data_IF_006777265639
#
_entry.id   IF_006777265639
#
_cell.length_a   1.000
_cell.length_b   1.000
_cell.length_c   1.000
_cell.angle_alpha   90.00
_cell.angle_beta   90.00
_cell.angle_gamma   90.00
#
_symmetry.space_group_name_H-M   'P 1'
#
loop_
_entity.id
_entity.type
_entity.pdbx_description
1 polymer ?
#
# COMPACT_ATOMS: atom_id res chain seq x y z
N UNK A 1 -4.72 13.21 -31.02
CA UNK A 1 -5.38 13.08 -29.12
C UNK A 1 -4.04 12.95 -28.05
N UNK A 2 -2.71 14.00 -28.47
CA UNK A 2 -2.17 13.37 -27.64
C UNK A 2 -2.30 13.74 -25.57
N UNK A 3 -2.69 12.56 -25.08
CA UNK A 3 -2.60 12.47 -24.11
C UNK A 3 -1.63 13.12 -23.38
N UNK A 4 -1.44 14.23 -22.28
CA UNK A 4 -0.79 14.88 -21.52
C UNK A 4 0.02 14.10 -20.72
N UNK A 5 0.92 12.92 -21.15
CA UNK A 5 1.91 12.18 -20.31
C UNK A 5 3.01 12.82 -19.85
N UNK A 6 2.74 13.69 -18.14
CA UNK A 6 3.57 13.94 -17.36
C UNK A 6 3.56 14.33 -15.98
N UNK A 7 1.56 14.88 -15.42
CA UNK A 7 1.14 14.90 -14.21
C UNK A 7 1.54 14.43 -13.48
N UNK A 8 2.18 12.85 -13.43
CA UNK A 8 2.50 12.03 -12.07
C UNK A 8 3.85 11.77 -11.79
N UNK A 9 4.48 12.06 -12.84
CA UNK A 9 6.05 12.62 -12.43
C UNK A 9 6.40 12.98 -10.96
N UNK A 10 5.67 14.03 -10.57
CA UNK A 10 6.13 14.93 -9.02
C UNK A 10 4.78 14.88 -8.03
N UNK A 11 5.04 13.93 -6.85
CA UNK A 11 4.47 13.97 -5.80
C UNK A 11 5.47 14.90 -4.67
N UNK A 12 4.69 16.26 -4.78
CA UNK A 12 4.99 17.61 -4.15
C UNK A 12 4.66 16.77 -2.71
N UNK A 13 5.43 16.81 -1.65
CA UNK A 13 4.77 16.54 -0.43
C UNK A 13 5.30 18.33 0.17
N UNK A 14 3.93 18.78 1.10
CA UNK A 14 4.09 20.10 1.66
C UNK A 14 4.50 19.47 3.21
N UNK A 15 5.40 20.11 3.73
CA UNK A 15 5.85 19.82 5.13
C UNK A 15 4.78 21.31 5.90
N UNK A 16 4.21 20.83 6.57
CA UNK A 16 3.70 22.04 7.77
C UNK A 16 4.69 21.94 8.86
N UNK A 17 5.68 22.68 8.59
CA UNK A 17 6.40 23.22 10.06
C UNK A 17 5.66 24.58 9.99
N UNK A 18 5.44 24.91 11.53
CA UNK A 18 5.20 26.19 11.94
C UNK A 18 4.75 27.66 11.32
N UNK A 19 3.26 27.29 10.72
CA UNK A 19 2.32 28.76 10.36
C UNK A 19 3.47 29.28 9.12
N UNK A 20 4.20 29.45 8.79
CA UNK A 20 4.76 30.38 8.02
C UNK A 20 6.05 29.51 6.50
N UNK A 21 6.46 28.75 6.83
CA UNK A 21 7.45 28.19 5.75
C UNK A 21 6.48 26.48 5.13
N UNK A 22 6.26 26.47 4.23
CA UNK A 22 6.02 25.54 3.36
C UNK A 22 7.70 25.07 2.69
N UNK A 23 8.06 24.05 3.07
CA UNK A 23 9.35 23.55 2.28
C UNK A 23 8.52 22.59 0.99
N UNK A 24 8.95 22.23 0.03
CA UNK A 24 8.65 21.49 -1.05
C UNK A 24 9.41 20.06 -1.11
N UNK A 25 9.03 19.13 -0.68
CA UNK A 25 9.63 17.52 -0.42
C UNK A 25 9.86 16.55 -1.79
N UNK A 26 10.34 17.02 -2.01
CA UNK A 26 10.46 15.73 -3.22
C UNK A 26 10.49 14.25 -3.05
N UNK A 27 10.19 13.51 -3.65
CA UNK A 27 9.81 12.20 -3.40
C UNK A 27 10.27 11.03 -4.79
N UNK A 28 11.45 11.24 -5.24
CA UNK A 28 11.84 10.32 -5.93
C UNK A 28 11.18 8.74 -6.27
N UNK A 29 11.16 8.40 -4.82
CA UNK A 29 10.84 6.84 -4.86
C UNK A 29 9.69 6.37 -5.26
N UNK A 30 8.61 7.83 -5.28
CA UNK A 30 7.13 7.78 -5.56
C UNK A 30 7.11 7.89 -7.01
N UNK A 31 7.87 8.25 -7.75
CA UNK A 31 8.03 8.33 -9.45
C UNK A 31 7.39 6.66 -9.70
N UNK A 32 6.23 6.94 -10.56
CA UNK A 32 5.41 5.87 -11.29
C UNK A 32 4.85 5.20 -10.22
N UNK A 33 4.24 5.77 -8.89
CA UNK A 33 3.82 5.09 -7.82
C UNK A 33 2.29 5.93 -7.58
N UNK A 34 1.72 4.50 -7.11
CA UNK A 34 0.42 5.18 -6.53
C UNK A 34 -0.05 5.05 -5.40
N UNK A 35 -0.85 5.82 -4.66
CA UNK A 35 -0.80 5.85 -3.15
C UNK A 35 -2.22 5.43 -2.95
N UNK A 36 -2.42 4.10 -1.80
CA UNK A 36 -3.77 3.56 -2.27
C UNK A 36 -3.77 3.77 -0.41
N UNK A 37 -3.29 4.37 0.54
CA UNK A 37 -3.59 4.61 1.71
C UNK A 37 -2.45 5.37 2.73
N UNK A 38 -2.23 5.46 3.99
CA UNK A 38 -1.21 6.08 4.58
C UNK A 38 -1.89 5.67 6.42
N UNK A 39 -0.79 5.38 7.21
CA UNK A 39 -1.01 5.52 8.24
C UNK A 39 0.67 5.14 9.24
N UNK A 40 0.56 5.89 10.18
CA UNK A 40 1.63 6.08 11.01
C UNK A 40 2.81 6.51 10.39
N UNK A 41 2.87 7.61 9.44
CA UNK A 41 4.09 7.95 9.07
C UNK A 41 4.28 7.19 7.47
N UNK A 42 3.88 5.84 6.96
CA UNK A 42 4.20 5.04 6.44
C UNK A 42 2.89 4.98 5.14
N UNK A 43 3.25 5.53 3.88
CA UNK A 43 2.50 5.54 2.74
C UNK A 43 2.30 4.18 1.86
N UNK A 44 1.09 3.18 1.48
CA UNK A 44 0.82 2.25 0.92
C UNK A 44 1.08 3.03 -0.22
N UNK A 45 2.51 2.63 -1.25
CA UNK A 45 2.67 2.28 -2.30
C UNK A 45 2.62 0.95 -3.78
N UNK A 46 1.93 1.41 -4.42
CA UNK A 46 1.54 0.62 -5.81
C UNK A 46 2.37 0.85 -6.75
N UNK A 47 3.14 0.07 -7.55
CA UNK A 47 4.10 0.80 -8.73
C UNK A 47 2.90 0.70 -10.01
N UNK A 48 2.87 1.27 -10.48
CA UNK A 48 1.99 1.59 -11.80
C UNK A 48 2.88 1.33 -13.46
N UNK A 49 4.06 1.02 -13.02
CA UNK A 49 4.30 -0.27 -14.04
C UNK A 49 5.10 -1.52 -14.06
N UNK A 50 4.93 -1.42 -12.94
CA UNK A 50 5.08 -2.57 -12.11
C UNK A 50 3.92 -3.06 -11.47
N UNK A 51 3.92 -4.51 -10.81
CA UNK A 51 3.00 -4.80 -9.77
C UNK A 51 3.39 -4.82 -8.38
N UNK A 52 4.05 -4.51 -7.78
CA UNK A 52 4.76 -3.86 -6.41
C UNK A 52 4.20 -3.26 -5.60
N UNK A 53 4.42 -4.19 -4.39
CA UNK A 53 2.96 -2.98 -3.36
C UNK A 53 4.35 -3.06 -2.14
N UNK A 54 4.52 -1.81 -1.46
CA UNK A 54 5.75 -1.42 -1.05
C UNK A 54 5.11 -0.05 -0.21
N UNK A 55 5.40 -0.44 1.63
CA UNK A 55 4.67 0.67 2.60
C UNK A 55 6.56 1.39 2.39
N UNK A 56 6.47 2.96 2.37
CA UNK A 56 7.01 3.90 2.19
C UNK A 56 7.10 4.95 3.25
N UNK A 57 8.01 5.58 4.31
CA UNK A 57 8.57 6.13 4.49
C UNK A 57 8.87 7.65 3.75
N UNK A 58 8.16 8.90 3.77
CA UNK A 58 8.49 9.59 2.90
C UNK A 58 9.73 10.07 3.05
N UNK A 59 9.68 10.79 4.83
CA UNK A 59 11.20 11.07 5.63
C UNK A 59 12.10 10.63 5.89
N UNK A 60 11.67 9.27 5.81
CA UNK A 60 13.13 8.33 6.16
C UNK A 60 13.52 7.75 4.95
N UNK A 61 12.98 7.93 3.45
CA UNK A 61 12.89 7.23 2.84
C UNK A 61 12.56 5.71 2.61
N UNK A 62 12.64 4.89 3.88
CA UNK A 62 12.23 3.79 4.16
C UNK A 62 11.48 2.93 3.19
N UNK A 63 12.25 2.01 2.99
CA UNK A 63 11.04 1.20 2.00
C UNK A 63 10.72 -0.88 2.62
N UNK A 64 9.87 -0.79 2.78
CA UNK A 64 9.35 -2.25 3.04
C UNK A 64 8.76 -3.04 1.85
N UNK A 65 8.98 -4.17 1.34
CA UNK A 65 8.18 -4.62 0.68
C UNK A 65 6.95 -5.35 1.23
N UNK A 66 6.28 -5.88 0.14
CA UNK A 66 4.95 -6.62 0.06
C UNK A 66 4.87 -7.46 -1.00
N UNK A 67 4.00 -8.60 -0.19
CA UNK A 67 3.92 -9.20 -1.27
C UNK A 67 2.68 -8.42 -2.45
N UNK A 68 2.99 -8.60 -3.93
CA UNK A 68 3.00 -7.73 -5.41
C UNK A 68 1.46 -8.49 -5.21
N UNK A 69 0.64 -6.93 -6.30
CA UNK A 69 -0.33 -7.38 -6.85
C UNK A 69 -1.06 -8.66 -7.57
N UNK A 70 -0.05 -9.21 -8.17
CA UNK A 70 -0.36 -10.56 -8.22
C UNK A 70 -0.30 -11.70 -7.46
N UNK A 71 -0.34 -11.45 -5.95
CA UNK A 71 -0.41 -12.94 -5.04
C UNK A 71 -1.83 -12.46 -4.48
N UNK A 72 -2.08 -11.83 -4.91
CA UNK A 72 -4.03 -11.93 -4.52
C UNK A 72 -4.89 -13.05 -4.68
N UNK A 73 -5.48 -13.20 -3.82
CA UNK A 73 -6.36 -14.51 -4.25
C UNK A 73 -7.62 -13.74 -4.68
N UNK A 74 -8.31 -13.90 -6.34
CA UNK A 74 -9.20 -13.48 -6.51
C UNK A 74 -10.22 -14.58 -6.72
N UNK A 75 -11.17 -13.37 -5.97
CA UNK A 75 -12.57 -14.40 -5.99
C UNK A 75 -13.09 -15.36 -7.14
N UNK A 76 -13.39 -16.67 -6.68
CA UNK A 76 -13.79 -17.79 -7.29
C UNK A 76 -14.61 -16.82 -8.24
N UNK A 77 -15.22 -16.61 -9.49
CA UNK A 77 -15.55 -16.37 -11.13
C UNK A 77 -15.40 -14.98 -11.21
N UNK A 78 -14.76 -14.07 -10.83
CA UNK A 78 -14.34 -12.42 -10.91
C UNK A 78 -13.93 -12.20 -12.15
N UNK A 79 -13.19 -12.94 -12.44
CA UNK A 79 -11.83 -12.09 -13.60
C UNK A 79 -11.52 -13.43 -14.65
N UNK A 80 -11.69 -12.44 -16.10
CA UNK A 80 -10.48 -12.98 -17.14
C UNK A 80 -9.70 -11.79 -16.70
N UNK A 81 -8.54 -12.12 -16.79
CA UNK A 81 -7.38 -11.62 -16.55
C UNK A 81 -6.88 -10.38 -17.71
N UNK A 82 -7.94 -9.46 -18.16
CA UNK A 82 -7.61 -8.72 -19.69
C UNK A 82 -7.93 -7.79 -19.75
N UNK A 83 -8.96 -6.80 -18.90
CA UNK A 83 -9.90 -5.58 -19.08
C UNK A 83 -9.84 -4.72 -18.36
N UNK A 84 -9.02 -4.80 -16.75
CA UNK A 84 -8.92 -3.35 -15.87
C UNK A 84 -7.13 -3.12 -16.18
N UNK A 85 -6.84 -1.93 -15.54
CA UNK A 85 -5.72 -1.46 -15.31
C UNK A 85 -5.33 -1.56 -13.94
N UNK A 86 -4.39 -3.14 -13.72
CA UNK A 86 -4.53 -3.22 -12.35
C UNK A 86 -4.33 -2.29 -11.36
N UNK A 87 -3.72 -1.36 -11.14
CA UNK A 87 -3.37 -0.35 -10.06
C UNK A 87 -4.84 0.00 -9.74
N UNK A 88 -6.03 0.29 -10.23
CA UNK A 88 -6.90 0.75 -9.68
C UNK A 88 -7.77 -1.05 -8.52
N UNK A 89 -6.77 -1.90 -8.92
CA UNK A 89 -7.38 -2.81 -8.11
C UNK A 89 -7.40 -2.76 -6.34
N UNK A 90 -6.31 -1.81 -5.71
CA UNK A 90 -6.58 -1.50 -4.56
C UNK A 90 -7.25 -0.20 -4.16
N UNK A 91 -8.06 -0.82 -3.34
CA UNK A 91 -8.69 0.79 -3.50
C UNK A 91 -8.35 1.08 -2.14
N UNK A 92 -8.08 1.10 -1.04
CA UNK A 92 -7.54 1.20 0.42
C UNK A 92 -6.37 0.47 0.97
N UNK A 93 -5.66 0.84 1.33
CA UNK A 93 -4.69 -0.18 2.40
C UNK A 93 -4.28 0.53 3.69
N UNK A 94 -3.83 -0.23 4.79
CA UNK A 94 -3.20 0.52 6.10
C UNK A 94 -3.01 -0.74 6.78
N UNK A 95 -1.81 -0.30 7.91
CA UNK A 95 -1.14 -1.30 8.44
C UNK A 95 -1.46 -1.34 9.99
N UNK A 96 -1.31 -2.19 11.00
CA UNK A 96 -2.06 -2.23 11.98
C UNK A 96 -1.25 -1.37 13.24
N UNK A 97 0.18 -1.04 12.82
CA UNK A 97 1.35 -0.80 14.02
C UNK A 97 2.01 -0.18 13.11
N UNK A 98 3.28 0.70 13.68
CA UNK A 98 4.53 1.26 13.38
C UNK A 98 5.54 0.56 12.87
N UNK A 99 6.09 0.28 11.81
CA UNK A 99 7.02 -0.59 11.10
C UNK A 99 8.81 0.31 11.89
N UNK A 100 8.33 1.11 12.48
CA UNK A 100 9.56 1.94 12.77
C UNK A 100 9.56 1.06 14.18
N UNK A 101 8.72 0.78 14.98
CA UNK A 101 8.73 0.60 16.31
C UNK A 101 9.56 -0.58 16.91
N UNK A 102 9.09 -1.89 15.70
CA UNK A 102 10.19 -3.18 15.91
C UNK A 102 11.55 -3.05 16.30
N UNK A 103 12.31 -2.00 16.17
CA UNK A 103 14.01 -2.14 16.19
C UNK A 103 13.85 -2.01 17.81
N UNK A 104 12.95 -1.53 19.03
CA UNK A 104 13.07 -1.10 19.97
C UNK A 104 12.98 -2.25 21.09
N UNK A 105 12.72 -3.39 20.58
CA UNK A 105 12.28 -4.28 21.72
C UNK A 105 12.95 -5.71 21.64
N UNK A 106 14.44 -5.57 22.40
CA UNK A 106 15.17 -6.44 22.14
C UNK A 106 15.10 -8.18 22.58
N UNK A 107 14.16 -7.61 24.15
CA UNK A 107 13.78 -8.72 24.88
C UNK A 107 12.91 -9.38 24.56
N UNK A 108 12.21 -10.70 24.07
CA UNK A 108 11.32 -11.28 24.28
C UNK A 108 10.49 -11.77 23.71
N UNK A 109 9.27 -11.17 22.90
CA UNK A 109 7.82 -11.27 22.14
C UNK A 109 7.92 -11.20 21.04
N UNK A 110 7.67 -12.49 20.58
CA UNK A 110 7.44 -13.47 19.66
C UNK A 110 5.32 -12.86 18.79
N UNK A 111 4.97 -11.68 19.17
CA UNK A 111 3.78 -11.74 18.60
C UNK A 111 3.58 -9.87 18.18
N UNK A 112 4.73 -9.05 18.15
CA UNK A 112 4.47 -8.25 17.44
C UNK A 112 4.49 -7.50 15.99
N UNK A 113 3.42 -8.45 15.51
CA UNK A 113 3.28 -8.78 13.94
C UNK A 113 2.64 -7.55 13.89
N UNK A 114 3.25 -6.79 12.26
CA UNK A 114 2.36 -5.74 11.69
C UNK A 114 1.51 -6.60 10.40
N UNK A 115 0.50 -6.39 10.62
CA UNK A 115 -0.45 -6.49 9.43
C UNK A 115 -0.94 -5.69 8.75
N UNK A 116 -0.63 -5.86 7.63
CA UNK A 116 -1.24 -4.99 6.22
C UNK A 116 -2.40 -4.98 5.94
N UNK A 117 -3.38 -4.52 5.60
CA UNK A 117 -5.13 -4.81 5.08
C UNK A 117 -5.07 -4.06 3.73
N UNK A 118 -5.68 -4.65 3.15
CA UNK A 118 -5.97 -4.04 2.14
C UNK A 118 -7.47 -4.09 1.59
N UNK A 119 -8.57 -3.11 0.88
CA UNK A 119 -9.51 -3.52 0.45
C UNK A 119 -9.42 -3.21 -1.33
N UNK A 120 -9.69 -4.66 -1.93
CA UNK A 120 -9.19 -4.99 -3.29
C UNK A 120 -10.35 -5.12 -3.82
N UNK A 121 -10.06 -4.94 -5.17
CA UNK A 121 -10.97 -5.82 -6.06
C UNK A 121 -12.35 -4.33 -6.18
N UNK A 122 -13.42 -5.08 -7.14
CA UNK A 122 -15.00 -4.27 -7.10
C UNK A 122 -15.88 -4.74 -6.43
N UNK A 123 -15.28 -6.13 -5.77
CA UNK A 123 -16.48 -6.38 -5.03
C UNK A 123 -15.86 -6.19 -3.54
N UNK A 124 -15.28 -5.35 -3.13
CA UNK A 124 -14.52 -5.03 -1.77
C UNK A 124 -14.18 -5.78 -1.29
N UNK A 125 -13.20 -6.69 -1.37
CA UNK A 125 -12.78 -7.52 -0.76
C UNK A 125 -11.61 -7.68 -0.01
N UNK A 126 -11.93 -7.27 1.27
CA UNK A 126 -10.93 -7.26 2.67
C UNK A 126 -9.62 -8.74 2.55
N UNK A 127 -8.84 -8.33 2.03
CA UNK A 127 -7.08 -9.00 2.41
C UNK A 127 -5.97 -8.63 3.25
N UNK A 128 -5.56 -9.32 3.63
CA UNK A 128 -4.42 -9.36 4.55
C UNK A 128 -2.88 -9.97 4.27
N UNK A 129 -1.53 -9.37 4.75
CA UNK A 129 -0.50 -9.85 4.93
C UNK A 129 0.20 -9.49 6.16
N UNK A 130 0.50 -10.27 6.92
CA UNK A 130 2.19 -9.77 7.66
C UNK A 130 3.44 -9.28 6.59
N UNK A 131 3.87 -7.80 7.37
CA UNK A 131 4.80 -8.07 6.89
C UNK A 131 6.26 -9.07 7.04
N UNK A 132 6.64 -9.16 5.30
CA UNK A 132 7.29 -10.72 5.30
C UNK A 132 6.92 -11.54 5.14
N UNK A 133 5.20 -11.58 4.62
CA UNK A 133 4.75 -12.59 4.07
C UNK A 133 4.74 -12.42 2.61
N UNK A 134 4.73 -13.66 1.84
CA UNK A 134 5.09 -13.74 0.39
C UNK A 134 3.61 -13.49 -0.27
N UNK A 135 2.64 -13.56 0.44
CA UNK A 135 1.09 -13.50 -0.64
C UNK A 135 -0.04 -12.49 0.51
N UNK A 136 -0.98 -12.72 -0.32
CA UNK A 136 -2.09 -12.11 0.31
C UNK A 136 -3.18 -13.29 1.15
N UNK A 137 -4.01 -12.76 1.94
CA UNK A 137 -4.78 -13.79 2.37
C UNK A 137 -6.40 -12.88 2.91
N UNK A 138 -7.58 -13.50 1.86
CA UNK A 138 -8.80 -12.76 1.97
C UNK A 138 -9.16 -13.13 3.00
N UNK A 139 -10.23 -12.45 4.14
CA UNK A 139 -11.00 -12.86 4.76
C UNK A 139 -12.61 -12.84 4.14
N UNK A 140 -12.10 -14.71 4.36
CA UNK A 140 -13.33 -15.09 3.91
C UNK A 140 -14.87 -13.94 4.91
N UNK A 141 -15.48 -13.58 3.77
CA UNK A 141 -17.06 -13.13 4.36
C UNK A 141 -17.89 -14.49 4.78
N UNK A 142 -17.67 -14.94 5.81
CA UNK A 142 -18.80 -15.55 6.85
C UNK A 142 -20.25 -14.82 6.36
N UNK A 143 -20.64 -15.45 5.33
CA UNK A 143 -22.12 -15.12 4.69
C UNK A 143 -22.89 -15.37 6.19
N UNK A 144 -23.75 -14.36 6.48
CA UNK A 144 -24.30 -14.55 7.48
C UNK A 144 -26.03 -15.36 6.71
N UNK A 145 -25.77 -16.50 6.93
CA UNK A 145 -27.05 -17.50 6.33
C UNK A 145 -28.28 -17.11 7.50
N UNK A 146 -28.74 -15.63 7.52
CA UNK A 146 -29.44 -15.75 8.26
C UNK A 146 -30.70 -16.57 7.48
#
# INVERSE_FOLDING_TARGET
>A
MQCHDNDWENINFIFVSDERNCGEFLVPEMRNKWIVGSRHGWLFTVDTRGRDIHLLNPLTRAQIPLPSLNTFQHPKGGFRSGEFNDFGFVEEAVISSDPSNKRRKLDNDDDDCILAMAIISNFHVLSFCRVGDGKWTNVEDSRCTS
#
